data_IF_013685726281
#
_entry.id   IF_013685726281
#
_cell.length_a   1.000
_cell.length_b   1.000
_cell.length_c   1.000
_cell.angle_alpha   90.00
_cell.angle_beta   90.00
_cell.angle_gamma   90.00
#
_symmetry.space_group_name_H-M   'P 1'
#
loop_
_entity.id
_entity.type
_entity.pdbx_description
1 polymer ?
#
# COMPACT_ATOMS: atom_id res chain seq x y z
N UNK A 1 6.34 -24.96 5.95
CA UNK A 1 7.40 -24.80 4.95
C UNK A 1 8.12 -23.40 5.31
N UNK A 2 9.67 -23.67 5.74
CA UNK A 2 10.64 -22.55 5.63
C UNK A 2 10.33 -21.39 4.96
N UNK A 3 10.91 -20.59 5.30
CA UNK A 3 11.42 -19.24 3.87
C UNK A 3 12.12 -19.42 2.76
N UNK A 4 13.35 -20.59 3.47
CA UNK A 4 14.30 -20.56 2.39
C UNK A 4 13.84 -21.81 1.57
N UNK A 5 13.33 -22.36 1.80
CA UNK A 5 12.11 -23.78 1.20
C UNK A 5 11.58 -23.50 0.45
N UNK A 6 10.70 -22.24 0.37
CA UNK A 6 9.99 -21.62 -0.17
C UNK A 6 10.84 -21.05 -1.56
N UNK A 7 11.56 -20.49 -1.14
CA UNK A 7 12.26 -19.37 -1.88
C UNK A 7 13.32 -20.37 -3.31
N UNK A 8 13.64 -21.75 -2.52
CA UNK A 8 14.03 -22.14 -3.71
C UNK A 8 13.16 -23.02 -4.43
N UNK A 9 11.99 -23.01 -3.91
CA UNK A 9 10.76 -23.35 -4.73
C UNK A 9 10.44 -22.75 -5.69
N UNK A 10 10.28 -21.28 -5.23
CA UNK A 10 10.03 -20.32 -6.06
C UNK A 10 11.09 -20.12 -7.74
N UNK A 11 12.28 -20.20 -6.93
CA UNK A 11 13.55 -19.85 -8.30
C UNK A 11 13.21 -20.92 -9.20
N UNK A 12 12.97 -22.61 -8.63
CA UNK A 12 13.17 -23.62 -9.57
C UNK A 12 11.70 -23.45 -10.29
N UNK A 13 10.58 -22.45 -9.77
CA UNK A 13 8.91 -22.83 -10.45
C UNK A 13 9.59 -21.34 -12.09
N UNK A 14 10.02 -20.33 -11.49
CA UNK A 14 10.64 -19.44 -12.34
C UNK A 14 11.64 -19.73 -12.99
N UNK A 15 12.12 -20.74 -13.05
CA UNK A 15 13.70 -21.17 -13.32
C UNK A 15 14.74 -19.55 -13.64
N UNK A 16 14.75 -19.29 -11.93
CA UNK A 16 15.89 -18.23 -11.72
C UNK A 16 16.71 -18.41 -10.71
N UNK A 17 17.97 -17.87 -10.76
CA UNK A 17 19.34 -18.29 -9.79
C UNK A 17 19.13 -17.68 -8.79
N UNK A 18 18.79 -16.16 -8.69
CA UNK A 18 18.90 -15.21 -8.01
C UNK A 18 17.72 -14.37 -7.68
N UNK A 19 17.61 -13.58 -6.87
CA UNK A 19 16.04 -12.82 -6.61
C UNK A 19 16.73 -11.39 -7.69
N UNK A 20 17.83 -11.06 -8.22
CA UNK A 20 17.75 -9.99 -9.61
C UNK A 20 17.32 -10.35 -10.60
N UNK A 21 17.19 -11.89 -10.61
CA UNK A 21 16.44 -12.17 -12.14
C UNK A 21 14.56 -12.75 -11.71
N UNK A 22 14.83 -13.11 -10.37
CA UNK A 22 13.62 -13.40 -10.49
C UNK A 22 12.00 -12.33 -10.81
N UNK A 23 11.98 -10.78 -10.87
CA UNK A 23 11.09 -10.01 -11.28
C UNK A 23 10.63 -10.00 -12.84
N UNK A 24 12.25 -9.78 -13.23
CA UNK A 24 11.79 -10.09 -14.50
C UNK A 24 11.47 -11.70 -15.12
N UNK A 25 11.71 -12.38 -14.70
CA UNK A 25 11.16 -14.14 -14.98
C UNK A 25 9.42 -13.94 -14.70
N UNK A 26 9.15 -13.70 -13.39
CA UNK A 26 7.62 -12.98 -13.03
C UNK A 26 7.13 -12.52 -14.36
N UNK A 27 7.43 -11.14 -14.81
CA UNK A 27 7.05 -10.53 -15.27
C UNK A 27 6.99 -11.19 -16.90
N UNK A 28 8.02 -11.80 -17.07
CA UNK A 28 7.50 -12.76 -18.74
C UNK A 28 6.66 -13.83 -18.72
N UNK A 29 6.79 -14.63 -17.23
CA UNK A 29 6.26 -16.00 -17.59
C UNK A 29 4.82 -15.96 -18.04
N UNK A 30 4.52 -14.47 -18.34
CA UNK A 30 2.67 -14.61 -18.84
C UNK A 30 1.46 -14.74 -17.43
N UNK A 31 1.97 -15.45 -16.72
CA UNK A 31 0.83 -15.53 -15.42
C UNK A 31 -0.03 -16.43 -16.03
N UNK A 32 0.37 -17.62 -16.36
CA UNK A 32 -0.90 -18.42 -16.60
C UNK A 32 -1.26 -19.37 -15.99
N UNK A 33 -2.64 -20.20 -16.27
CA UNK A 33 -3.54 -20.84 -15.23
C UNK A 33 -2.81 -21.73 -14.79
N UNK A 34 -1.95 -22.18 -15.85
CA UNK A 34 -0.58 -23.62 -14.91
C UNK A 34 0.38 -23.30 -14.41
N UNK A 35 1.20 -21.75 -14.56
CA UNK A 35 1.99 -21.53 -13.52
C UNK A 35 1.39 -21.23 -12.14
N UNK A 36 -0.11 -20.99 -11.99
CA UNK A 36 -0.66 -20.87 -10.77
C UNK A 36 -1.27 -22.07 -9.84
N UNK A 37 -1.17 -23.34 -11.00
CA UNK A 37 -1.44 -24.10 -10.50
C UNK A 37 0.14 -25.35 -10.07
N UNK A 38 0.68 -24.74 -10.43
CA UNK A 38 1.76 -25.11 -9.85
C UNK A 38 2.24 -24.75 -8.50
N UNK A 39 1.98 -23.31 -8.78
CA UNK A 39 2.29 -22.64 -7.16
C UNK A 39 1.66 -22.53 -6.41
N UNK A 40 0.42 -23.01 -6.82
CA UNK A 40 -0.82 -23.56 -5.40
C UNK A 40 -0.25 -24.83 -4.96
N UNK A 41 0.34 -25.73 -5.84
CA UNK A 41 0.56 -26.98 -5.39
C UNK A 41 1.95 -26.59 -4.48
N UNK A 42 2.88 -25.84 -4.39
CA UNK A 42 3.92 -25.26 -3.16
C UNK A 42 3.34 -25.07 -2.29
N UNK A 43 2.54 -23.89 -2.17
CA UNK A 43 1.88 -23.34 -0.86
C UNK A 43 0.48 -24.33 -0.64
N UNK A 44 0.06 -24.97 -1.04
CA UNK A 44 -1.33 -25.28 -0.67
C UNK A 44 -2.67 -24.39 -0.48
N UNK A 45 -2.63 -23.02 -0.58
CA UNK A 45 -3.62 -22.48 -0.53
C UNK A 45 -2.87 -21.02 -0.31
N UNK A 46 -3.58 -19.73 -0.80
CA UNK A 46 -3.15 -18.29 -1.53
C UNK A 46 -3.81 -17.30 -0.25
N UNK A 47 -4.42 -17.95 1.34
CA UNK A 47 -4.43 -17.35 2.03
C UNK A 47 -3.19 -16.64 2.89
N UNK A 48 -2.13 -16.94 2.86
CA UNK A 48 -0.71 -16.86 3.13
C UNK A 48 -0.39 -15.93 2.05
N UNK A 49 0.17 -14.64 2.24
CA UNK A 49 0.77 -13.97 1.15
C UNK A 49 2.23 -14.48 1.58
N UNK A 50 3.07 -15.32 1.09
CA UNK A 50 4.27 -15.52 0.59
C UNK A 50 5.03 -14.99 0.04
N UNK A 51 4.50 -14.35 -1.36
CA UNK A 51 5.18 -13.52 -2.39
C UNK A 51 5.75 -12.35 -1.24
N UNK A 52 4.76 -11.80 -0.41
CA UNK A 52 5.15 -10.40 0.25
C UNK A 52 6.48 -11.19 1.22
N UNK A 53 6.60 -11.69 1.81
CA UNK A 53 7.53 -12.31 2.79
C UNK A 53 8.52 -12.68 1.83
N UNK A 54 8.58 -13.41 0.60
CA UNK A 54 9.59 -13.33 -0.11
C UNK A 54 10.76 -11.79 -0.83
N UNK A 55 9.83 -11.31 -1.07
CA UNK A 55 10.16 -9.84 -1.50
C UNK A 55 10.60 -8.60 -0.23
N UNK A 56 9.82 -8.80 1.01
CA UNK A 56 10.59 -8.26 2.11
C UNK A 56 11.75 -8.74 2.61
N UNK A 57 12.36 -9.93 2.40
CA UNK A 57 13.42 -10.47 2.81
C UNK A 57 14.70 -10.27 2.38
N UNK A 58 14.43 -10.39 0.79
CA UNK A 58 15.51 -10.96 -0.24
C UNK A 58 15.28 -9.70 -0.95
N UNK A 59 14.47 -8.82 -1.45
CA UNK A 59 14.26 -7.62 -2.52
C UNK A 59 14.58 -6.14 -2.06
N UNK A 60 13.20 -5.90 -1.19
CA UNK A 60 12.58 -4.79 -0.28
C UNK A 60 14.39 -3.96 0.20
N UNK A 61 14.35 -2.45 -0.60
CA UNK A 61 15.44 -1.46 -0.48
C UNK A 61 14.65 -0.50 0.59
N UNK A 62 15.36 -1.26 1.53
CA UNK A 62 14.89 -0.48 2.90
C UNK A 62 15.26 1.07 3.59
N UNK A 63 16.55 1.12 2.71
CA UNK A 63 17.93 1.73 2.96
C UNK A 63 17.37 3.44 1.78
N UNK A 64 17.24 3.47 0.70
CA UNK A 64 16.86 4.20 -0.21
C UNK A 64 15.46 4.10 -0.27
N UNK A 65 14.32 3.16 -0.94
CA UNK A 65 13.47 3.48 -0.93
C UNK A 65 12.00 3.36 0.68
N UNK A 66 13.02 3.34 1.53
CA UNK A 66 11.95 3.04 2.70
C UNK A 66 10.88 2.53 2.71
N UNK A 67 11.47 0.89 2.43
CA UNK A 67 10.36 -0.16 2.10
C UNK A 67 10.37 -0.89 3.29
N UNK A 68 8.95 -0.97 4.53
CA UNK A 68 8.53 -1.45 5.23
C UNK A 68 7.19 -2.18 5.14
N UNK A 69 7.35 -3.22 5.10
CA UNK A 69 5.70 -3.76 4.47
C UNK A 69 4.41 -3.74 6.05
N UNK A 70 3.04 -3.26 5.15
CA UNK A 70 2.51 -3.26 6.30
C UNK A 70 2.14 -4.40 7.21
N UNK A 71 1.97 -4.62 9.05
CA UNK A 71 1.99 -5.80 9.37
C UNK A 71 0.47 -6.36 9.08
N UNK A 72 -0.25 -7.51 9.05
CA UNK A 72 -1.14 -7.76 9.03
C UNK A 72 -2.51 -7.33 9.48
N UNK A 73 -1.94 -7.26 10.82
CA UNK A 73 -3.28 -6.68 11.56
C UNK A 73 -3.44 -5.11 10.98
N UNK A 74 -2.48 -4.54 11.07
CA UNK A 74 -2.76 -2.96 10.50
C UNK A 74 -3.30 -3.02 9.17
N UNK A 75 -3.33 -3.71 8.38
CA UNK A 75 -3.54 -3.96 6.82
C UNK A 75 -5.32 -4.64 7.44
N UNK A 76 -5.74 -5.11 8.16
CA UNK A 76 -6.87 -5.71 8.58
C UNK A 76 -7.85 -4.38 8.92
N UNK A 77 -7.25 -4.07 10.05
CA UNK A 77 -7.98 -2.63 10.57
C UNK A 77 -8.09 -1.09 9.98
N UNK A 78 -6.77 -1.23 9.01
CA UNK A 78 -7.07 -0.23 7.84
C UNK A 78 -8.32 -0.24 7.07
N UNK A 79 -8.56 -1.83 6.31
CA UNK A 79 -9.83 -2.29 5.73
C UNK A 79 -10.88 -2.11 6.18
N UNK A 80 -10.72 -2.58 7.79
CA UNK A 80 -12.39 -2.00 8.46
C UNK A 80 -13.01 -0.25 8.43
N UNK A 81 -11.90 0.22 8.54
CA UNK A 81 -11.86 1.58 8.91
C UNK A 81 -12.44 2.44 7.39
N UNK A 82 -11.41 1.96 6.24
CA UNK A 82 -12.29 2.42 5.70
C UNK A 82 -13.43 2.32 4.67
N UNK A 83 -14.13 1.02 5.52
CA UNK A 83 -15.75 0.78 5.60
C UNK A 83 -15.81 -0.13 3.57
N UNK A 84 -17.01 -0.52 3.46
CA UNK A 84 -17.13 -1.41 2.03
C UNK A 84 -17.31 -0.39 1.10
N UNK A 85 -16.77 -0.08 -0.37
CA UNK A 85 -16.65 0.37 -1.33
C UNK A 85 -16.47 -0.48 -2.65
N UNK A 86 -16.70 -0.06 -3.67
CA UNK A 86 -16.66 -0.56 -5.00
C UNK A 86 -15.75 -0.37 -5.52
N UNK A 87 -15.02 0.44 -5.73
CA UNK A 87 -13.70 1.46 -5.93
C UNK A 87 -12.56 1.54 -5.03
N UNK A 88 -11.50 1.00 -5.33
CA UNK A 88 -10.76 1.44 -4.27
C UNK A 88 -9.50 1.72 -4.71
N UNK A 89 -8.87 2.71 -4.16
CA UNK A 89 -7.31 2.93 -4.36
C UNK A 89 -6.15 3.10 -3.64
N UNK A 90 -4.93 2.38 -4.08
CA UNK A 90 -3.65 2.32 -2.90
C UNK A 90 -2.47 2.86 -3.91
N UNK A 91 -2.45 4.43 -3.53
CA UNK A 91 -1.23 4.73 -4.09
C UNK A 91 0.26 4.27 -3.80
N UNK A 92 0.00 3.62 -3.15
CA UNK A 92 1.42 3.01 -2.82
C UNK A 92 1.41 1.37 -2.59
N UNK A 93 1.24 0.24 -3.34
CA UNK A 93 0.61 -0.91 -3.33
C UNK A 93 1.49 -1.67 -2.56
N UNK A 94 2.96 -1.34 -3.19
CA UNK A 94 3.88 -2.38 -2.84
C UNK A 94 3.61 -3.70 -3.75
N UNK A 95 3.84 -5.24 -2.83
CA UNK A 95 3.31 -6.22 -3.21
C UNK A 95 1.78 -6.83 -3.15
N UNK A 96 1.12 -5.17 -2.85
CA UNK A 96 -0.13 -5.77 -2.57
C UNK A 96 -0.94 -5.82 -1.13
N UNK A 97 0.04 -5.97 -0.28
CA UNK A 97 -0.81 -6.40 1.41
C UNK A 97 -1.76 -5.49 1.55
N UNK A 98 -2.02 -4.88 1.78
CA UNK A 98 -3.36 -3.92 1.90
C UNK A 98 -4.50 -3.82 0.71
N UNK A 99 -4.09 -4.23 -0.09
CA UNK A 99 -5.10 -4.16 -1.31
C UNK A 99 -5.47 -5.93 -1.09
N UNK A 100 -4.64 -6.75 -0.95
CA UNK A 100 -5.27 -8.42 -0.60
C UNK A 100 -6.60 -8.55 0.80
N UNK A 101 -5.67 -7.49 1.75
CA UNK A 101 -6.72 -7.75 3.37
C UNK A 101 -8.05 -6.94 2.69
N UNK A 102 -8.02 -6.10 1.89
CA UNK A 102 -9.33 -5.04 1.64
C UNK A 102 -10.18 -5.67 0.30
N UNK A 103 -9.38 -6.49 -0.34
CA UNK A 103 -10.78 -7.48 -1.33
C UNK A 103 -11.10 -8.56 -0.30
N UNK A 104 -10.30 -8.87 0.93
CA UNK A 104 -11.37 -9.95 1.90
C UNK A 104 -12.74 -9.57 2.06
N UNK A 105 -12.26 -8.50 2.01
CA UNK A 105 -13.83 -7.14 2.97
C UNK A 105 -14.41 -7.14 1.67
N UNK A 106 -14.14 -6.79 0.23
CA UNK A 106 -14.85 -6.24 -0.88
C UNK A 106 -14.06 -7.02 -2.28
N UNK A 107 -14.98 -8.90 -2.15
CA UNK A 107 -13.74 -9.54 -3.31
C UNK A 107 -14.55 -8.96 -4.73
N UNK A 108 -15.90 -8.25 -4.79
CA UNK A 108 -16.19 -7.81 -6.29
C UNK A 108 -15.37 -6.36 -6.43
N UNK A 109 -14.65 -5.58 -5.57
CA UNK A 109 -13.82 -4.17 -6.09
C UNK A 109 -13.22 -4.38 -6.81
N UNK A 110 -13.08 -2.93 -7.65
CA UNK A 110 -11.71 -2.97 -8.63
C UNK A 110 -10.94 -1.99 -7.75
N UNK A 111 -9.90 -2.83 -8.10
CA UNK A 111 -8.98 -1.91 -7.43
C UNK A 111 -8.06 -1.07 -7.77
N UNK A 112 -7.34 0.07 -8.05
CA UNK A 112 -6.49 0.88 -8.44
C UNK A 112 -5.25 0.88 -7.50
N UNK A 113 -4.14 0.14 -8.01
CA UNK A 113 -2.63 -0.01 -7.18
C UNK A 113 -1.78 1.45 -8.11
N UNK A 114 -1.28 2.10 -7.49
CA UNK A 114 0.18 2.21 -8.37
C UNK A 114 1.39 2.26 -7.42
N UNK A 115 2.35 2.08 -7.82
CA UNK A 115 3.55 1.37 -7.03
C UNK A 115 4.55 2.01 -7.82
N UNK A 116 5.78 2.47 -7.30
CA UNK A 116 6.89 3.40 -7.87
C UNK A 116 7.94 1.98 -8.58
N UNK A 117 7.91 1.27 -7.34
CA UNK A 117 9.15 0.49 -7.07
C UNK A 117 8.71 -0.56 -8.28
N UNK A 118 9.41 -0.68 -9.60
CA UNK A 118 9.51 -1.36 -10.59
C UNK A 118 9.49 -2.89 -10.33
N UNK A 119 10.54 -3.04 -9.66
CA UNK A 119 10.98 -4.29 -9.07
C UNK A 119 9.91 -4.76 -8.13
N UNK A 120 8.97 -4.36 -7.76
CA UNK A 120 7.74 -4.22 -7.19
C UNK A 120 6.36 -5.20 -7.66
N UNK A 121 6.56 -4.38 -9.03
CA UNK A 121 5.18 -4.91 -9.63
C UNK A 121 4.74 -6.11 -10.35
N UNK A 122 5.83 -7.18 -10.73
CA UNK A 122 5.37 -8.58 -10.67
C UNK A 122 5.12 -9.01 -9.49
N UNK A 123 5.45 -9.11 -8.34
CA UNK A 123 5.11 -9.72 -6.83
C UNK A 123 3.53 -8.72 -7.01
N UNK A 124 3.03 -7.98 -7.56
CA UNK A 124 1.84 -7.34 -7.22
C UNK A 124 1.23 -7.77 -8.05
N UNK A 125 1.44 -8.20 -9.59
CA UNK A 125 0.73 -8.50 -10.69
C UNK A 125 0.33 -10.02 -10.36
N UNK A 126 1.06 -10.68 -9.70
CA UNK A 126 1.56 -11.94 -9.47
C UNK A 126 -0.11 -12.34 -8.16
N UNK A 127 0.13 -11.73 -7.14
CA UNK A 127 -0.83 -11.65 -6.13
C UNK A 127 -2.11 -11.53 -6.14
N UNK A 128 -2.26 -10.20 -7.17
CA UNK A 128 -3.51 -9.86 -7.66
C UNK A 128 -4.38 -10.84 -8.78
N UNK A 129 -3.20 -11.53 -9.69
CA UNK A 129 -3.91 -12.31 -10.72
C UNK A 129 -4.00 -13.95 -9.97
N UNK A 130 -3.34 -14.22 -8.98
CA UNK A 130 -3.21 -15.77 -8.59
C UNK A 130 -4.86 -15.41 -7.37
N UNK A 131 -5.23 -14.38 -6.67
CA UNK A 131 -6.33 -14.38 -6.21
C UNK A 131 -7.86 -14.00 -7.00
N UNK A 132 -7.65 -13.82 -8.62
CA UNK A 132 -8.85 -13.49 -9.25
C UNK A 132 -9.36 -11.99 -9.28
N UNK A 133 -8.48 -10.90 -8.47
CA UNK A 133 -8.80 -9.38 -8.06
C UNK A 133 -8.60 -8.67 -9.45
N UNK A 134 -9.82 -8.00 -9.79
CA UNK A 134 -9.88 -7.03 -10.62
C UNK A 134 -9.29 -5.68 -10.16
N UNK A 135 -7.97 -5.29 -10.92
CA UNK A 135 -7.34 -3.82 -10.74
C UNK A 135 -6.93 -3.03 -11.67
N UNK A 136 -6.71 -2.13 -11.65
CA UNK A 136 -5.88 -1.27 -12.28
C UNK A 136 -4.20 -1.19 -12.19
N UNK A 137 -3.23 -1.57 -12.38
CA UNK A 137 -1.87 -1.61 -11.99
C UNK A 137 -1.01 -0.30 -12.95
N UNK A 138 -0.59 0.49 -11.95
CA UNK A 138 0.00 1.78 -12.70
C UNK A 138 1.63 1.77 -11.94
N UNK A 139 2.82 1.32 -12.75
CA UNK A 139 4.02 1.71 -12.24
C UNK A 139 4.39 2.98 -12.60
N UNK A 140 4.51 3.82 -11.69
CA UNK A 140 4.43 5.67 -11.79
C UNK A 140 4.98 5.72 -10.22
N UNK A 141 5.17 7.19 -10.16
CA UNK A 141 5.02 8.21 -9.17
C UNK A 141 3.91 8.90 -9.00
N UNK A 142 3.02 8.77 -8.14
CA UNK A 142 1.51 9.62 -7.90
C UNK A 142 2.00 10.59 -7.66
N UNK A 143 3.53 11.25 -7.21
CA UNK A 143 3.39 12.94 -6.62
C UNK A 143 3.65 13.70 -8.00
N UNK A 144 4.39 12.88 -9.09
CA UNK A 144 4.84 13.95 -10.38
C UNK A 144 3.86 13.54 -11.30
N UNK A 145 2.87 12.39 -11.00
CA UNK A 145 1.54 12.09 -12.11
C UNK A 145 2.62 11.09 -13.30
N UNK A 146 4.08 10.51 -13.12
CA UNK A 146 4.70 10.07 -14.05
C UNK A 146 4.33 8.49 -14.13
N UNK A 147 4.02 8.13 -15.22
CA UNK A 147 3.66 6.33 -15.49
C UNK A 147 4.48 5.94 -16.07
N UNK A 148 5.71 4.95 -15.96
CA UNK A 148 6.24 4.07 -16.97
C UNK A 148 5.88 2.94 -17.51
N UNK A 149 4.72 2.46 -17.13
CA UNK A 149 3.61 1.17 -17.22
C UNK A 149 2.78 0.84 -16.99
N UNK A 150 1.48 0.28 -17.17
CA UNK A 150 0.70 -0.03 -16.44
C UNK A 150 -0.40 -1.39 -17.48
N UNK A 151 -0.88 -1.79 -16.31
CA UNK A 151 -1.36 -3.40 -16.71
C UNK A 151 -3.07 -3.20 -16.17
N UNK A 152 -3.54 -4.39 -16.59
CA UNK A 152 -5.19 -4.55 -15.96
C UNK A 152 -5.17 -6.13 -15.82
N UNK A 153 -5.69 -5.92 -14.94
CA UNK A 153 -5.73 -7.13 -13.84
C UNK A 153 -7.28 -7.74 -14.49
N UNK A 154 -7.80 -8.22 -15.30
CA UNK A 154 -9.04 -8.71 -15.29
C UNK A 154 -9.66 -10.21 -14.90
N UNK A 155 -11.05 -10.41 -13.89
CA UNK A 155 -11.12 -11.67 -13.82
C UNK A 155 -11.22 -12.77 -14.90
N UNK A 156 -10.58 -13.93 -14.84
CA UNK A 156 -10.81 -15.10 -15.17
C UNK A 156 -11.64 -16.20 -14.41
N UNK A 157 -11.96 -17.52 -14.98
CA UNK A 157 -12.36 -18.26 -14.15
C UNK A 157 -12.19 -18.53 -13.09
N UNK A 158 -10.55 -19.00 -12.93
CA UNK A 158 -10.05 -19.36 -11.68
C UNK A 158 -8.99 -18.10 -10.89
N UNK A 159 -8.09 -17.64 -12.09
CA UNK A 159 -7.46 -16.78 -11.98
C UNK A 159 -7.21 -15.59 -12.44
N UNK A 160 -6.92 -14.20 -12.33
CA UNK A 160 -6.96 -13.52 -12.89
C UNK A 160 -6.18 -12.95 -14.38
N UNK A 161 -6.11 -12.43 -15.51
CA UNK A 161 -5.52 -12.28 -16.93
C UNK A 161 -4.80 -11.22 -16.63
N UNK A 162 -3.66 -11.07 -16.71
CA UNK A 162 -2.78 -10.09 -16.67
C UNK A 162 -2.47 -9.18 -18.15
N UNK A 163 -2.69 -8.22 -18.18
CA UNK A 163 -2.09 -7.91 -19.63
C UNK A 163 -1.61 -6.46 -19.34
N UNK A 164 -0.66 -6.14 -20.71
CA UNK A 164 0.10 -4.60 -20.04
C UNK A 164 -0.59 -3.66 -21.44
N UNK A 165 -1.01 -2.74 -21.11
CA UNK A 165 -1.65 -1.75 -22.06
C UNK A 165 -0.74 -0.30 -22.23
N UNK A 166 -0.90 0.29 -23.26
CA UNK A 166 -0.23 1.76 -23.41
C UNK A 166 -1.02 2.78 -22.77
N UNK A 167 -2.49 2.47 -23.33
CA UNK A 167 -3.49 3.17 -22.26
C UNK A 167 -4.19 2.93 -21.62
N UNK A 168 -4.50 3.49 -20.35
CA UNK A 168 -5.64 3.21 -19.34
C UNK A 168 -6.14 4.50 -19.07
N UNK A 169 -7.66 4.20 -18.67
CA UNK A 169 -8.83 5.40 -18.20
C UNK A 169 -8.70 4.84 -17.32
N UNK A 170 -8.67 5.52 -15.92
CA UNK A 170 -8.82 4.94 -14.32
C UNK A 170 -10.54 5.56 -14.33
N UNK A 171 -11.10 5.16 -13.22
CA UNK A 171 -12.51 5.77 -12.77
C UNK A 171 -12.36 6.57 -12.46
N UNK A 172 -13.61 7.75 -12.89
CA UNK A 172 -13.63 8.86 -12.10
C UNK A 172 -14.02 9.11 -11.02
N UNK A 173 -14.98 8.23 -10.68
CA UNK A 173 -15.51 7.61 -9.05
C UNK A 173 -14.71 6.59 -8.60
N UNK A 174 -14.04 6.93 -7.19
CA UNK A 174 -13.00 5.86 -6.51
C UNK A 174 -13.82 6.53 -5.30
N UNK A 175 -13.98 5.29 -4.54
CA UNK A 175 -14.80 5.65 -3.54
C UNK A 175 -13.92 5.45 -2.07
N UNK A 176 -13.05 4.85 -2.21
CA UNK A 176 -11.93 4.95 -1.15
C UNK A 176 -10.82 4.80 -1.03
N UNK A 177 -9.73 5.24 -0.36
CA UNK A 177 -8.04 4.79 -0.69
C UNK A 177 -8.13 4.52 0.85
N UNK A 178 -7.14 3.49 0.76
CA UNK A 178 -5.96 2.75 2.29
C UNK A 178 -4.56 3.15 1.58
N UNK A 179 -3.74 3.40 2.57
CA UNK A 179 -2.26 3.31 2.03
C UNK A 179 -1.10 3.40 2.86
N UNK A 180 -0.13 3.19 3.04
CA UNK A 180 1.04 3.10 3.86
C UNK A 180 1.96 3.40 3.38
N UNK A 181 2.04 5.02 2.75
CA UNK A 181 3.20 5.06 1.65
C UNK A 181 4.64 5.69 2.61
N UNK A 182 5.68 5.71 1.81
CA UNK A 182 7.00 5.68 2.31
C UNK A 182 7.09 7.02 3.35
N UNK A 183 7.91 6.79 4.56
CA UNK A 183 7.89 7.75 5.43
C UNK A 183 8.90 8.74 5.56
N UNK A 184 8.64 9.98 5.78
CA UNK A 184 9.34 10.83 5.79
C UNK A 184 10.67 10.99 4.65
N UNK A 185 9.86 11.02 2.95
CA UNK A 185 11.06 11.21 2.01
C UNK A 185 10.67 12.78 1.67
N UNK A 186 12.10 12.85 1.03
CA UNK A 186 12.00 14.70 0.38
C UNK A 186 11.07 14.07 -0.97
N UNK A 187 10.60 15.07 -1.58
CA UNK A 187 9.81 14.92 -3.02
C UNK A 187 9.58 16.09 -3.49
N UNK A 188 9.85 15.59 -4.95
CA UNK A 188 9.46 16.83 -6.27
C UNK A 188 8.43 17.81 -6.26
N UNK A 189 8.39 18.97 -5.24
CA UNK A 189 7.23 19.66 -5.30
C UNK A 189 6.62 20.30 -6.92
N UNK A 190 5.48 20.74 -6.88
CA UNK A 190 5.38 21.60 -8.24
C UNK A 190 5.75 22.95 -7.56
N UNK A 191 6.20 23.71 -9.20
CA UNK A 191 6.02 25.35 -8.81
C UNK A 191 5.17 25.91 -7.82
N UNK A 192 5.10 27.06 -7.30
CA UNK A 192 3.79 27.35 -7.01
C UNK A 192 2.85 28.04 -7.87
N UNK A 193 3.01 28.15 -9.19
CA UNK A 193 1.93 28.48 -10.27
C UNK A 193 1.26 27.10 -10.25
N UNK A 194 2.16 25.92 -10.41
CA UNK A 194 1.34 24.82 -10.79
C UNK A 194 0.40 24.27 -9.65
N UNK A 195 1.31 24.37 -8.52
CA UNK A 195 0.31 24.29 -7.42
C UNK A 195 -1.36 24.76 -7.14
N UNK A 196 -1.16 26.09 -7.59
CA UNK A 196 -2.32 26.29 -7.55
C UNK A 196 -3.55 25.72 -8.48
N UNK A 197 -2.93 25.29 -9.88
CA UNK A 197 -4.17 24.81 -10.38
C UNK A 197 -4.22 23.17 -10.02
N UNK A 198 -3.28 22.71 -9.53
CA UNK A 198 -2.58 21.05 -9.20
C UNK A 198 -3.88 20.97 -7.86
N UNK A 199 -5.40 20.22 -8.29
CA UNK A 199 -6.56 19.72 -7.30
C UNK A 199 -5.97 19.28 -6.22
N UNK A 200 -5.19 18.74 -5.86
CA UNK A 200 -4.22 18.18 -4.70
C UNK A 200 -3.97 19.39 -3.70
N UNK A 201 -3.83 19.96 -4.27
CA UNK A 201 -2.60 21.27 -3.38
C UNK A 201 -3.40 22.68 -3.48
N UNK A 202 -4.22 22.99 -4.73
CA UNK A 202 -4.48 24.46 -4.42
C UNK A 202 -5.59 24.88 -3.58
N UNK A 203 -5.85 23.93 -2.49
CA UNK A 203 -7.01 24.34 -1.35
C UNK A 203 -6.25 24.54 0.07
N UNK A 204 -4.94 24.13 -0.03
CA UNK A 204 -4.24 24.63 1.30
C UNK A 204 -3.17 24.87 0.97
N UNK A 205 -2.30 25.09 2.23
CA UNK A 205 -0.40 24.88 1.99
C UNK A 205 -0.05 23.83 1.61
N UNK A 206 1.41 24.06 0.79
CA UNK A 206 1.78 23.04 -0.01
C UNK A 206 2.69 22.24 0.74
N UNK A 207 2.56 20.89 1.00
CA UNK A 207 3.14 19.82 1.73
C UNK A 207 5.18 20.55 1.93
N UNK A 208 5.51 20.33 2.64
CA UNK A 208 6.98 20.96 2.65
C UNK A 208 8.01 19.97 1.54
N UNK A 209 8.78 20.48 1.10
CA UNK A 209 9.85 19.58 0.05
C UNK A 209 10.67 18.57 0.90
N UNK A 210 10.86 18.65 1.81
CA UNK A 210 11.65 17.34 2.58
C UNK A 210 10.74 16.82 3.30
N UNK A 211 9.27 16.84 3.35
CA UNK A 211 8.76 15.38 3.42
C UNK A 211 7.01 15.42 2.84
N UNK A 212 7.09 14.68 2.38
CA UNK A 212 6.41 13.77 1.74
C UNK A 212 4.74 13.70 2.07
N UNK A 213 4.72 13.20 3.39
CA UNK A 213 3.83 12.62 4.50
C UNK A 213 2.08 13.22 3.73
N UNK A 214 2.11 14.62 3.71
CA UNK A 214 0.76 14.89 3.79
C UNK A 214 0.76 15.13 1.97
N UNK A 215 1.56 15.20 1.24
CA UNK A 215 2.04 15.21 -0.27
C UNK A 215 0.87 14.18 -0.68
N UNK A 216 1.20 12.94 -0.18
CA UNK A 216 0.07 11.47 -0.13
C UNK A 216 -1.17 11.77 0.45
N UNK A 217 -0.84 12.09 1.85
CA UNK A 217 -2.38 12.31 2.02
C UNK A 217 -3.95 13.08 1.19
N UNK A 218 -2.99 14.44 0.92
CA UNK A 218 -3.68 15.13 -0.46
C UNK A 218 -3.74 14.49 -1.26
N UNK A 219 -3.29 14.14 -1.97
CA UNK A 219 -3.56 13.20 -3.12
C UNK A 219 -4.70 11.97 -3.06
N UNK A 220 -4.14 11.33 -2.04
CA UNK A 220 -5.32 9.95 -1.99
C UNK A 220 -6.88 11.14 -1.70
N UNK A 221 -6.69 11.98 -0.61
CA UNK A 221 -8.13 12.76 -0.40
C UNK A 221 -8.66 13.23 -1.85
N UNK A 222 -8.31 13.84 -2.55
CA UNK A 222 -8.10 14.38 -3.64
C UNK A 222 -8.82 13.63 -4.89
N UNK A 223 -8.69 12.41 -5.20
CA UNK A 223 -8.75 11.10 -5.62
C UNK A 223 -10.08 10.65 -5.42
N UNK A 224 -10.35 10.58 -4.11
CA UNK A 224 -11.90 9.92 -3.45
C UNK A 224 -13.04 10.48 -3.59
N UNK A 225 -13.90 10.10 -3.56
CA UNK A 225 -15.28 10.68 -3.34
C UNK A 225 -15.71 10.66 -1.71
N UNK A 226 -15.40 9.49 -0.48
CA UNK A 226 -15.34 9.36 0.15
C UNK A 226 -14.39 9.13 1.58
N UNK A 227 -13.84 8.41 1.63
CA UNK A 227 -12.96 8.01 2.46
C UNK A 227 -11.61 7.86 2.15
N UNK A 228 -10.27 8.67 2.99
CA UNK A 228 -8.91 8.27 2.79
C UNK A 228 -8.30 7.60 4.19
N UNK A 229 -7.68 6.24 4.42
CA UNK A 229 -7.02 5.75 5.44
C UNK A 229 -5.79 5.09 5.31
N UNK A 230 -5.09 6.02 5.97
CA UNK A 230 -3.17 6.32 5.79
C UNK A 230 -2.60 5.75 7.28
N UNK A 231 -1.44 4.88 6.71
CA UNK A 231 -0.44 4.51 8.21
C UNK A 231 0.72 5.64 7.79
N UNK A 232 0.93 6.83 8.90
CA UNK A 232 1.79 7.90 8.70
C UNK A 232 2.46 8.00 10.19
N UNK A 233 3.55 8.94 10.02
CA UNK A 233 4.50 8.65 10.94
C UNK A 233 3.56 9.90 11.81
N UNK A 234 3.55 10.04 13.40
CA UNK A 234 3.27 9.93 14.47
C UNK A 234 3.77 12.08 14.25
N UNK A 235 4.50 12.39 13.99
CA UNK A 235 5.02 13.63 13.54
C UNK A 235 4.30 14.42 13.00
N UNK A 236 3.24 13.94 11.93
CA UNK A 236 2.12 14.53 10.97
C UNK A 236 1.37 15.11 11.97
N UNK A 237 1.35 14.86 13.29
CA UNK A 237 0.47 15.40 14.04
C UNK A 237 0.62 16.29 14.76
N UNK A 238 1.99 17.53 15.21
CA UNK A 238 2.62 17.95 15.94
C UNK A 238 3.38 18.68 14.58
N UNK A 239 4.02 18.91 13.64
CA UNK A 239 4.81 19.06 13.07
C UNK A 239 4.29 20.79 12.55
N UNK A 240 5.24 21.96 12.94
CA UNK A 240 4.92 22.88 12.17
C UNK A 240 4.80 23.45 11.30
N UNK A 241 4.72 25.01 10.44
CA UNK A 241 4.49 25.19 9.52
C UNK A 241 4.10 25.02 8.08
N UNK A 242 4.27 24.71 7.45
CA UNK A 242 3.39 24.29 6.15
C UNK A 242 2.13 23.23 6.68
N UNK A 243 2.91 22.32 7.32
CA UNK A 243 2.27 21.19 7.87
C UNK A 243 0.93 21.64 9.35
N UNK A 244 1.54 22.20 9.74
CA UNK A 244 0.26 22.34 10.88
C UNK A 244 -0.86 23.68 10.01
N UNK A 245 -0.46 24.19 9.03
CA UNK A 245 -1.56 24.81 8.03
C UNK A 245 -2.44 23.64 6.94
N UNK A 246 -2.34 22.54 6.97
CA UNK A 246 -2.28 21.77 6.29
C UNK A 246 -3.63 20.93 7.29
N UNK A 247 -2.66 20.49 8.51
CA UNK A 247 -4.01 19.78 9.36
C UNK A 247 -5.22 21.40 9.90
N UNK A 248 -4.95 22.14 10.10
CA UNK A 248 -5.54 23.76 10.00
C UNK A 248 -7.06 23.56 8.90
N UNK A 249 -6.56 23.49 7.69
CA UNK A 249 -7.48 23.10 6.51
C UNK A 249 -8.28 22.13 6.50
N UNK A 250 -7.75 20.75 7.07
CA UNK A 250 -8.42 19.43 7.39
C UNK A 250 -9.68 19.40 8.54
N UNK A 251 -8.92 20.64 9.46
CA UNK A 251 -9.84 20.47 10.30
C UNK A 251 -11.05 21.86 10.29
N UNK A 252 -10.58 22.45 9.67
CA UNK A 252 -11.51 23.58 9.56
C UNK A 252 -12.71 23.56 8.81
N UNK A 253 -12.61 22.43 7.84
CA UNK A 253 -13.12 21.72 6.22
C UNK A 253 -13.69 20.61 7.03
N UNK A 254 -13.47 20.20 8.17
CA UNK A 254 -14.37 18.57 9.11
C UNK A 254 -14.03 17.47 8.61
N UNK A 255 -12.86 17.61 7.80
CA UNK A 255 -12.36 16.12 7.01
C UNK A 255 -11.78 15.04 7.92
N UNK A 256 -10.93 15.31 9.03
CA UNK A 256 -10.53 14.48 9.73
C UNK A 256 -11.79 13.72 10.47
N UNK A 257 -12.01 12.23 10.64
CA UNK A 257 -12.83 11.71 11.04
C UNK A 257 -12.28 10.74 12.40
N UNK A 258 -10.86 10.37 12.31
CA UNK A 258 -10.22 9.88 13.42
C UNK A 258 -9.09 9.78 13.71
N UNK A 259 -8.39 9.83 14.75
CA UNK A 259 -6.86 9.36 14.85
C UNK A 259 -6.22 8.59 15.37
N UNK A 260 -5.54 7.69 14.92
CA UNK A 260 -5.59 6.48 16.22
C UNK A 260 -4.24 6.15 16.23
N UNK A 261 -3.16 6.68 17.37
CA UNK A 261 -2.15 6.06 17.75
C UNK A 261 -1.77 5.14 17.92
N UNK A 262 -1.32 4.14 16.86
CA UNK A 262 -0.54 2.74 16.86
C UNK A 262 0.20 2.65 18.28
N UNK A 263 0.86 1.01 18.76
CA UNK A 263 1.68 0.68 19.46
C UNK A 263 2.93 1.15 18.76
N UNK A 264 3.97 0.75 19.54
CA UNK A 264 5.48 1.17 19.29
C UNK A 264 5.97 -0.15 18.82
N UNK A 265 7.15 -0.66 17.41
CA UNK A 265 7.51 -1.21 16.79
C UNK A 265 6.30 -2.17 16.56
N UNK A 266 5.31 -1.75 15.77
CA UNK A 266 4.53 -2.47 14.54
C UNK A 266 5.04 -3.25 13.56
N UNK A 267 6.35 -2.37 13.25
CA UNK A 267 7.00 -2.66 11.41
C UNK A 267 8.18 -3.23 12.09
N UNK A 268 8.82 -4.51 11.05
CA UNK A 268 9.85 -4.98 11.59
C UNK A 268 10.95 -4.47 11.52
N UNK A 269 11.11 -3.25 10.63
CA UNK A 269 12.11 -2.64 9.98
C UNK A 269 12.19 -1.34 10.97
N UNK A 270 11.23 -0.27 10.97
CA UNK A 270 11.20 0.75 11.60
C UNK A 270 11.09 1.20 12.76
N UNK A 271 11.77 1.67 13.64
CA UNK A 271 11.46 1.88 14.91
C UNK A 271 10.22 3.74 14.85
N UNK A 272 10.03 4.08 13.98
CA UNK A 272 9.18 5.28 14.03
C UNK A 272 7.84 4.75 14.43
N UNK A 273 7.50 5.68 15.36
CA UNK A 273 5.89 5.74 15.84
C UNK A 273 5.30 6.01 15.04
N UNK A 274 4.04 5.50 14.80
CA UNK A 274 2.81 5.71 13.66
C UNK A 274 1.37 6.04 14.53
N UNK A 275 0.55 6.36 13.67
CA UNK A 275 -1.09 6.57 13.77
C UNK A 275 -1.20 6.22 12.20
N UNK A 276 -3.11 5.71 12.83
CA UNK A 276 -3.66 6.05 11.43
C UNK A 276 -4.28 7.74 11.59
N UNK A 277 -4.63 8.12 10.25
CA UNK A 277 -4.79 9.02 10.21
C UNK A 277 -6.26 8.46 9.17
N UNK A 278 -7.74 8.91 9.40
CA UNK A 278 -9.23 9.12 8.64
C UNK A 278 -9.46 9.87 8.58
N UNK A 279 -9.21 10.42 7.39
CA UNK A 279 -10.35 11.62 6.60
C UNK A 279 -11.02 11.37 5.67
N UNK A 280 -12.90 12.23 6.18
CA UNK A 280 -13.99 11.07 5.62
C UNK A 280 -14.56 12.25 5.07
N UNK A 281 -14.97 12.78 3.48
CA UNK A 281 -15.57 13.81 2.63
C UNK A 281 -17.15 14.14 2.92
N UNK A 282 -17.39 12.31 3.56
CA UNK A 282 -18.88 12.90 4.16
C UNK A 282 -19.47 12.55 5.44
N UNK A 283 -18.21 12.82 6.23
CA UNK A 283 -18.64 13.17 7.39
C UNK A 283 -19.66 13.79 8.02
N UNK A 284 -21.03 13.51 8.76
CA UNK A 284 -22.16 14.35 8.99
C UNK A 284 -22.34 14.82 10.76
N UNK A 285 -21.21 15.35 11.24
CA UNK A 285 -20.83 15.74 12.48
C UNK A 285 -19.25 16.31 12.70
N UNK A 286 -19.08 17.08 13.19
CA UNK A 286 -17.88 17.94 13.61
C UNK A 286 -16.85 17.14 14.68
N UNK A 287 -17.54 15.65 14.77
CA UNK A 287 -16.46 15.05 16.05
C UNK A 287 -15.28 14.73 15.51
N UNK A 288 -14.57 14.63 15.99
CA UNK A 288 -13.20 14.02 15.77
C UNK A 288 -12.67 12.93 16.61
N UNK A 289 -12.47 11.80 16.41
CA UNK A 289 -12.09 10.23 17.28
C UNK A 289 -10.56 10.49 17.38
N UNK A 290 -10.23 10.90 18.70
CA UNK A 290 -8.87 10.62 19.04
C UNK A 290 -8.70 8.72 20.13
N UNK A 291 -8.15 7.93 19.32
CA UNK A 291 -8.15 7.04 19.94
C UNK A 291 -5.98 6.44 20.17
N UNK A 292 -5.99 6.49 21.45
CA UNK A 292 -4.81 6.26 21.98
C UNK A 292 -4.65 4.46 22.37
N UNK A 293 -3.75 3.90 21.23
CA UNK A 293 -4.04 2.17 21.22
C UNK A 293 -2.81 1.61 21.53
N UNK A 294 -1.69 2.63 22.41
CA UNK A 294 -0.23 2.15 22.67
C UNK A 294 -0.38 0.89 23.53
N UNK A 295 -1.24 0.58 24.42
CA UNK A 295 -0.96 -0.32 24.93
C UNK A 295 -2.05 -1.54 24.59
N UNK A 296 -2.61 -1.52 23.14
CA UNK A 296 -3.52 -2.69 22.56
C UNK A 296 -2.84 -3.48 21.82
N UNK A 297 -2.10 -4.00 22.52
CA UNK A 297 -1.06 -5.28 21.37
C UNK A 297 -0.90 -6.24 22.69
N UNK A 298 -0.35 -7.45 21.07
CA UNK A 298 0.15 -8.69 21.62
C UNK A 298 1.41 -8.65 21.05
N UNK A 299 2.50 -9.41 21.84
CA UNK A 299 3.62 -9.28 21.26
C UNK A 299 3.87 -10.69 20.42
N UNK A 300 3.81 -10.66 19.19
CA UNK A 300 4.71 -11.88 18.50
C UNK A 300 5.94 -12.39 18.16
N UNK A 301 6.45 -13.31 18.71
CA UNK A 301 8.14 -13.77 19.19
C UNK A 301 8.33 -14.29 17.12
N UNK A 302 9.40 -14.28 17.11
CA UNK A 302 9.26 -14.70 15.86
C UNK A 302 10.49 -15.68 15.80
N UNK A 303 10.51 -17.02 15.53
CA UNK A 303 11.83 -17.97 15.34
C UNK A 303 12.09 -17.86 13.68
N UNK A 304 13.23 -17.26 13.44
CA UNK A 304 14.05 -17.82 12.38
C UNK A 304 14.97 -19.09 12.51
N UNK A 305 14.84 -19.81 11.86
CA UNK A 305 16.25 -21.10 11.89
C UNK A 305 16.43 -21.51 13.42
N UNK A 306 15.65 -21.72 13.97
CA UNK A 306 15.35 -21.99 15.46
C UNK A 306 16.12 -21.35 16.05
N UNK A 307 16.38 -19.93 16.44
CA UNK A 307 16.93 -19.07 16.90
C UNK A 307 15.53 -17.84 16.83
N UNK A 308 15.37 -17.26 18.54
CA UNK A 308 14.14 -16.68 18.29
C UNK A 308 14.56 -15.09 18.35
N UNK A 309 14.08 -14.87 16.69
CA UNK A 309 14.17 -13.67 16.05
C UNK A 309 13.63 -12.55 17.06
N UNK A 310 13.39 -11.22 16.15
CA UNK A 310 13.09 -9.72 16.90
C UNK A 310 11.52 -10.30 17.19
N UNK A 311 10.89 -9.17 18.32
CA UNK A 311 9.33 -9.05 19.17
C UNK A 311 8.96 -7.99 17.81
N UNK A 312 8.03 -8.56 17.61
CA UNK A 312 6.54 -7.25 16.73
C UNK A 312 5.10 -7.30 17.60
N UNK A 313 4.82 -5.80 17.76
CA UNK A 313 4.15 -6.25 18.30
C UNK A 313 2.53 -6.18 17.48
N UNK A 314 1.24 -7.11 17.70
CA UNK A 314 0.30 -7.12 16.52
C UNK A 314 -0.91 -7.01 17.08
#
# INVERSE_FOLDING_TARGET
MELLEYKNKIFDLFNCKNFEELPNKMLNSGYTSELFDEYMKIVGNSNKDWIKHLFQYYQADRINKKQDFTPNCLSTLLSQLSGKANVIYDCCAGTGSLTIEKWKDCPNALFICEELDESAIPFLLFNLAIRNIHAYVVNGNVLTKEAKARFVVTKGNKYGCVENVEEMTLPENIDVSISNPPYNISWNQPSALEALTDERFNKCQLPPKSNANYAFALHCLSAVNEKSCFILPNGILRSDGAEQEIRKYLIDNNLIESVIILPDKMFEVTSISTCILVLNKKKNNDMISFIDSRQNYSIEVREQNGQVGGKSHT
#
